data_IF_381065940855
#
_entry.id   IF_381065940855
#
_cell.length_a   1.000
_cell.length_b   1.000
_cell.length_c   1.000
_cell.angle_alpha   90.00
_cell.angle_beta   90.00
_cell.angle_gamma   90.00
#
_symmetry.space_group_name_H-M   'P 1'
#
loop_
_entity.id
_entity.type
_entity.pdbx_description
1 polymer ?
#
# COMPACT_ATOMS: atom_id res chain seq x y z
N UNK A 1 -8.16 32.32 36.38
CA UNK A 1 -8.77 32.33 35.63
C UNK A 1 -8.48 32.01 34.44
N UNK A 2 -8.05 30.99 34.19
CA UNK A 2 -8.42 30.46 32.80
C UNK A 2 -8.88 28.82 32.85
N UNK A 3 -10.20 29.21 32.14
CA UNK A 3 -10.66 28.20 32.11
C UNK A 3 -10.24 26.88 31.43
N UNK A 4 -9.76 25.69 32.06
CA UNK A 4 -9.72 24.11 31.18
C UNK A 4 -11.30 23.91 31.74
N UNK A 5 -11.08 24.46 30.31
CA UNK A 5 -12.66 24.10 28.97
C UNK A 5 -12.70 22.32 28.77
N UNK A 6 -13.37 21.70 29.59
CA UNK A 6 -13.69 20.58 29.35
C UNK A 6 -14.38 20.27 28.45
N UNK A 7 -12.82 19.47 27.08
CA UNK A 7 -13.21 19.08 25.58
C UNK A 7 -14.47 18.15 26.44
N UNK A 8 -15.37 18.81 25.75
CA UNK A 8 -16.57 18.24 25.73
C UNK A 8 -16.04 17.27 24.60
N UNK A 9 -16.26 15.82 24.46
CA UNK A 9 -15.92 14.83 23.86
C UNK A 9 -17.02 14.78 22.20
N UNK A 10 -16.23 16.37 21.36
CA UNK A 10 -17.30 15.97 20.29
C UNK A 10 -16.95 15.04 19.65
N UNK A 11 -17.48 14.09 19.26
CA UNK A 11 -17.67 12.99 18.17
C UNK A 11 -16.98 13.86 16.82
N UNK A 12 -15.20 13.77 17.33
CA UNK A 12 -15.08 14.45 15.85
C UNK A 12 -14.73 13.62 14.71
N UNK A 13 -15.10 13.22 13.54
CA UNK A 13 -15.26 12.27 12.96
C UNK A 13 -13.08 12.54 12.77
N UNK A 14 -12.45 11.29 12.46
CA UNK A 14 -11.18 11.22 12.39
C UNK A 14 -10.68 12.06 10.91
N UNK A 15 -11.70 11.55 10.20
CA UNK A 15 -11.69 12.54 8.78
C UNK A 15 -11.39 13.99 8.83
N UNK A 16 -12.17 14.54 9.77
CA UNK A 16 -12.42 16.00 9.49
C UNK A 16 -10.93 16.47 10.32
N UNK A 17 -10.16 15.48 11.04
CA UNK A 17 -8.71 16.41 11.98
C UNK A 17 -7.45 16.16 10.90
N UNK A 18 -7.48 17.81 11.29
CA UNK A 18 -6.26 17.70 10.13
C UNK A 18 -6.53 18.15 8.70
N UNK A 19 -8.11 18.45 8.18
CA UNK A 19 -8.52 18.63 6.57
C UNK A 19 -7.84 19.53 6.20
N UNK A 20 -7.72 20.61 6.76
CA UNK A 20 -6.81 21.72 6.16
C UNK A 20 -5.42 21.41 5.32
N UNK A 21 -4.64 20.22 5.92
CA UNK A 21 -3.36 19.86 5.24
C UNK A 21 -4.00 18.75 4.26
N UNK A 22 -5.32 18.45 4.25
CA UNK A 22 -5.10 17.48 3.67
C UNK A 22 -5.20 17.21 2.20
N UNK A 23 -4.60 16.95 0.71
CA UNK A 23 -4.14 17.01 0.09
C UNK A 23 -5.08 16.32 -1.01
N UNK A 24 -5.63 16.52 -2.38
CA UNK A 24 -6.21 15.95 -2.97
C UNK A 24 -6.24 13.95 -2.72
N UNK A 25 -5.13 13.34 -2.37
CA UNK A 25 -5.07 12.13 -2.71
C UNK A 25 -5.28 11.42 -1.26
N UNK A 26 -5.21 12.47 -0.26
CA UNK A 26 -5.86 12.54 1.54
C UNK A 26 -6.93 11.85 1.15
N UNK A 27 -7.89 13.37 0.76
CA UNK A 27 -9.48 13.25 0.15
C UNK A 27 -10.14 12.11 -0.06
N UNK A 28 -9.45 11.46 -1.25
CA UNK A 28 -9.80 10.51 -2.05
C UNK A 28 -9.77 9.26 -1.13
N UNK A 29 -8.51 8.92 -0.29
CA UNK A 29 -8.67 7.83 0.56
C UNK A 29 -9.56 7.81 1.58
N UNK A 30 -9.75 8.93 2.11
CA UNK A 30 -10.88 9.36 2.86
C UNK A 30 -12.13 9.27 2.56
N UNK A 31 -12.62 9.37 1.40
CA UNK A 31 -13.94 9.68 0.85
C UNK A 31 -14.19 7.92 0.26
N UNK A 32 -13.06 6.97 0.02
CA UNK A 32 -13.32 5.68 -0.14
C UNK A 32 -13.59 4.89 0.86
N UNK A 33 -13.31 5.47 2.20
CA UNK A 33 -12.60 4.72 3.27
C UNK A 33 -13.97 4.45 4.41
N UNK A 34 -14.56 6.30 4.29
CA UNK A 34 -15.80 6.23 4.24
C UNK A 34 -17.35 5.53 3.67
N UNK A 35 -16.92 4.84 2.93
CA UNK A 35 -18.08 4.06 1.91
C UNK A 35 -17.73 2.92 2.33
N UNK A 36 -16.22 2.23 2.16
CA UNK A 36 -15.89 1.21 2.49
C UNK A 36 -16.09 1.11 4.21
N UNK A 37 -16.55 1.75 4.87
CA UNK A 37 -16.90 1.56 6.16
C UNK A 37 -18.06 1.07 6.62
N UNK A 38 -18.87 1.07 5.69
CA UNK A 38 -20.14 0.43 5.71
C UNK A 38 -20.40 -1.29 5.75
N UNK A 39 -19.05 -1.69 4.94
CA UNK A 39 -19.14 -3.01 4.64
C UNK A 39 -19.02 -3.60 6.35
N UNK A 40 -18.82 -2.97 7.42
CA UNK A 40 -19.11 -3.23 9.35
C UNK A 40 -19.90 -4.16 9.72
N UNK A 41 -21.41 -2.56 9.72
CA UNK A 41 -22.51 -3.16 9.89
C UNK A 41 -23.06 -4.48 9.08
N UNK A 42 -22.77 -4.37 7.60
CA UNK A 42 -23.15 -5.83 6.74
C UNK A 42 -22.74 -6.88 7.34
N UNK A 43 -21.48 -6.33 7.44
CA UNK A 43 -20.53 -7.79 8.68
C UNK A 43 -21.06 -8.25 9.65
N UNK A 44 -21.50 -6.89 10.50
CA UNK A 44 -21.80 -7.78 11.92
C UNK A 44 -23.12 -8.22 11.26
N UNK A 45 -24.07 -8.19 10.54
CA UNK A 45 -25.46 -8.44 10.39
C UNK A 45 -25.52 -10.35 9.50
N UNK A 46 -24.47 -10.20 8.77
CA UNK A 46 -24.41 -11.64 8.66
C UNK A 46 -23.20 -12.37 9.28
N UNK A 47 -22.44 -12.00 9.81
CA UNK A 47 -22.27 -12.75 11.48
C UNK A 47 -23.39 -13.34 12.54
N UNK A 48 -24.24 -12.61 12.80
CA UNK A 48 -25.45 -12.49 13.62
C UNK A 48 -26.28 -13.48 12.77
N UNK A 49 -26.35 -13.03 11.40
CA UNK A 49 -27.31 -14.47 10.63
C UNK A 49 -26.63 -15.62 10.70
N UNK A 50 -25.26 -16.12 10.21
CA UNK A 50 -24.22 -16.97 10.91
C UNK A 50 -24.73 -17.94 11.90
N UNK A 51 -25.07 -16.82 12.84
CA UNK A 51 -24.94 -17.45 14.32
C UNK A 51 -26.29 -18.08 14.64
N UNK A 52 -27.57 -17.42 14.09
CA UNK A 52 -28.85 -17.85 14.28
C UNK A 52 -29.21 -19.01 13.22
N UNK A 53 -28.90 -18.51 12.07
CA UNK A 53 -28.54 -20.54 11.20
C UNK A 53 -27.59 -21.52 11.56
N UNK A 54 -26.55 -21.30 12.42
CA UNK A 54 -26.05 -22.72 12.82
C UNK A 54 -26.96 -22.74 14.37
N UNK A 55 -27.09 -21.85 15.21
CA UNK A 55 -28.47 -22.55 15.93
C UNK A 55 -29.94 -23.04 15.75
N UNK A 56 -29.89 -23.12 14.34
CA UNK A 56 -31.34 -23.34 13.81
C UNK A 56 -30.63 -24.83 13.42
N UNK A 57 -29.20 -25.37 12.87
CA UNK A 57 -28.87 -26.55 12.89
C UNK A 57 -28.41 -26.66 11.42
N UNK A 58 -28.33 -25.11 10.61
CA UNK A 58 -27.86 -24.68 9.22
C UNK A 58 -26.54 -24.14 8.95
N UNK A 59 -25.94 -24.78 8.98
CA UNK A 59 -24.53 -23.85 8.62
C UNK A 59 -23.93 -23.71 7.26
N UNK A 60 -23.66 -22.36 6.89
CA UNK A 60 -23.86 -21.82 5.19
C UNK A 60 -22.47 -21.53 4.98
N UNK A 61 -21.69 -22.45 4.45
CA UNK A 61 -20.03 -22.09 4.27
C UNK A 61 -19.79 -20.28 3.56
N UNK A 62 -20.84 -20.37 2.44
CA UNK A 62 -20.54 -18.79 1.52
C UNK A 62 -20.95 -18.33 2.77
N UNK A 63 -21.80 -18.04 3.58
CA UNK A 63 -21.79 -16.71 5.05
C UNK A 63 -20.55 -16.60 5.56
N UNK A 64 -19.76 -17.90 5.61
CA UNK A 64 -18.64 -17.86 6.12
C UNK A 64 -17.35 -16.86 5.47
N UNK A 65 -17.18 -17.30 3.79
CA UNK A 65 -16.50 -16.91 2.82
C UNK A 65 -17.07 -15.25 2.75
N UNK A 66 -17.87 -14.79 3.17
CA UNK A 66 -18.83 -13.87 2.75
C UNK A 66 -17.89 -12.86 3.79
N UNK A 67 -17.84 -13.49 5.44
CA UNK A 67 -17.45 -12.51 6.44
C UNK A 67 -15.97 -11.91 5.95
N UNK A 68 -15.38 -13.15 5.62
CA UNK A 68 -14.29 -13.23 5.37
C UNK A 68 -13.74 -11.68 4.47
N UNK A 69 -14.38 -12.11 3.14
CA UNK A 69 -14.28 -11.17 2.43
C UNK A 69 -14.77 -9.34 2.82
N UNK A 70 -16.18 -9.46 3.57
CA UNK A 70 -16.32 -7.83 3.67
C UNK A 70 -15.15 -7.61 5.18
N UNK A 71 -14.72 -8.25 5.44
CA UNK A 71 -13.56 -7.86 6.85
C UNK A 71 -12.14 -7.68 6.70
N UNK A 72 -11.96 -8.72 5.41
CA UNK A 72 -10.23 -7.98 4.63
C UNK A 72 -10.74 -7.28 3.99
N UNK A 73 -11.31 -6.66 3.21
CA UNK A 73 -11.64 -5.42 2.49
C UNK A 73 -11.58 -4.11 3.45
N UNK A 74 -12.80 -4.73 4.39
CA UNK A 74 -13.06 -3.08 5.28
C UNK A 74 -11.75 -2.68 5.71
N UNK A 75 -10.55 -3.96 6.27
CA UNK A 75 -9.47 -3.81 7.20
C UNK A 75 -8.47 -3.26 6.40
N UNK A 76 -8.06 -3.82 5.01
CA UNK A 76 -6.86 -2.93 4.56
C UNK A 76 -7.35 -1.93 4.04
N UNK A 77 -8.51 -1.71 3.64
CA UNK A 77 -8.93 0.07 3.66
C UNK A 77 -8.73 1.15 4.38
N UNK A 78 -9.25 0.33 5.50
CA UNK A 78 -9.12 0.78 7.06
C UNK A 78 -7.70 1.43 7.41
N UNK A 79 -6.91 0.44 6.87
CA UNK A 79 -5.00 1.07 7.22
C UNK A 79 -5.05 2.14 6.59
N UNK A 80 -5.41 2.02 5.05
CA UNK A 80 -5.29 3.33 4.49
C UNK A 80 -6.07 4.44 4.76
N UNK A 81 -6.75 4.19 5.35
CA UNK A 81 -7.79 5.32 6.43
C UNK A 81 -7.04 5.91 7.31
N UNK A 82 -6.25 5.12 8.17
CA UNK A 82 -5.73 5.42 9.58
C UNK A 82 -4.49 6.05 9.19
N UNK A 83 -3.79 5.44 8.45
CA UNK A 83 -2.38 6.31 7.80
C UNK A 83 -2.61 7.72 7.55
N UNK A 84 -3.95 8.23 6.96
CA UNK A 84 -4.36 9.45 5.88
C UNK A 84 -4.60 10.00 7.52
N UNK A 85 -5.57 10.03 8.19
CA UNK A 85 -6.17 10.36 9.48
C UNK A 85 -5.08 10.26 10.58
N UNK A 86 -4.02 9.89 10.44
CA UNK A 86 -3.23 9.52 11.64
C UNK A 86 -3.57 8.59 12.95
N UNK A 87 -4.43 7.95 12.95
CA UNK A 87 -5.43 7.03 13.72
C UNK A 87 -4.64 5.75 14.35
N UNK A 88 -3.51 5.37 13.31
CA UNK A 88 -3.00 4.06 13.86
C UNK A 88 -2.42 4.84 16.10
N UNK A 89 -2.18 3.54 16.38
CA UNK A 89 -1.98 3.26 17.69
C UNK A 89 -0.30 3.46 17.41
N UNK A 90 0.19 4.61 18.11
CA UNK A 90 1.50 5.28 18.41
C UNK A 90 1.70 4.45 19.62
N UNK A 91 3.04 4.36 19.57
CA UNK A 91 3.72 4.43 21.16
C UNK A 91 3.54 6.46 21.82
N UNK A 92 2.70 6.36 22.49
CA UNK A 92 2.99 8.03 22.54
C UNK A 92 4.11 8.45 24.15
N UNK A 93 4.09 7.24 24.84
CA UNK A 93 5.24 7.42 25.84
C UNK A 93 6.80 7.82 25.23
N UNK A 94 7.33 7.65 24.47
CA UNK A 94 8.32 7.43 23.60
C UNK A 94 7.92 8.79 22.69
N UNK A 95 7.10 10.06 22.40
CA UNK A 95 6.98 10.46 21.45
C UNK A 95 6.91 11.87 22.21
N UNK A 96 6.33 11.77 23.69
CA UNK A 96 5.91 12.73 24.46
C UNK A 96 6.99 13.97 24.62
N UNK A 97 8.12 13.58 24.52
CA UNK A 97 9.38 14.61 24.70
C UNK A 97 10.13 15.01 23.67
N UNK A 98 9.51 14.75 22.14
CA UNK A 98 10.32 14.89 20.94
C UNK A 98 9.44 16.12 20.52
N UNK A 99 10.57 16.91 19.79
CA UNK A 99 9.74 18.21 18.80
C UNK A 99 9.19 18.21 17.60
N UNK A 100 8.48 18.66 17.45
CA UNK A 100 7.52 18.53 16.43
C UNK A 100 8.24 18.33 15.02
N UNK A 101 9.55 18.48 15.31
CA UNK A 101 10.67 18.45 13.94
C UNK A 101 11.10 16.82 13.96
N UNK A 102 11.33 16.30 14.99
CA UNK A 102 11.91 14.94 15.25
C UNK A 102 11.16 14.12 15.27
N UNK A 103 9.53 14.23 15.82
CA UNK A 103 8.23 13.50 15.75
C UNK A 103 8.25 13.36 14.03
N UNK A 104 7.84 14.30 13.17
CA UNK A 104 7.94 14.25 11.74
C UNK A 104 9.08 13.89 10.97
N UNK A 105 10.66 13.80 11.19
CA UNK A 105 11.82 12.93 10.48
C UNK A 105 11.24 11.40 10.62
N UNK A 106 10.76 11.10 12.07
CA UNK A 106 11.15 9.76 12.26
C UNK A 106 9.23 8.89 11.65
N UNK A 107 8.36 10.07 11.39
CA UNK A 107 7.15 9.38 10.88
C UNK A 107 7.49 9.30 9.46
N UNK A 108 8.73 9.93 9.05
CA UNK A 108 8.77 10.35 7.62
C UNK A 108 9.32 9.04 7.01
N UNK A 109 10.58 8.89 8.01
CA UNK A 109 11.15 7.82 8.35
C UNK A 109 10.26 6.04 8.45
N UNK A 110 9.92 5.89 9.28
CA UNK A 110 8.95 4.90 8.75
C UNK A 110 7.49 4.65 7.91
N UNK A 111 7.46 5.69 7.55
CA UNK A 111 6.47 5.57 6.34
C UNK A 111 7.13 5.32 4.81
N UNK A 112 8.80 6.02 4.42
CA UNK A 112 8.81 6.02 3.25
C UNK A 112 9.93 4.67 3.83
N UNK A 113 10.54 4.46 4.41
CA UNK A 113 12.03 3.58 4.25
C UNK A 113 11.29 1.80 5.22
N UNK A 114 10.05 1.80 6.06
CA UNK A 114 9.61 0.81 6.52
C UNK A 114 8.30 0.69 6.06
N UNK A 115 7.37 1.31 5.95
CA UNK A 115 5.83 0.99 5.66
C UNK A 115 5.39 1.00 3.88
N UNK A 116 6.17 1.94 3.16
CA UNK A 116 5.61 1.89 1.59
C UNK A 116 6.31 0.85 1.04
N UNK A 117 7.79 0.70 1.13
CA UNK A 117 8.60 -0.90 0.57
C UNK A 117 7.78 -1.77 0.83
N UNK A 118 6.79 -2.53 2.26
CA UNK A 118 6.52 -3.49 2.34
C UNK A 118 4.97 -3.22 2.10
N UNK A 119 4.31 -2.35 1.70
CA UNK A 119 3.02 -2.11 0.86
C UNK A 119 3.40 -2.61 -0.54
N UNK A 120 4.44 -1.97 -1.29
CA UNK A 120 4.88 -2.28 -2.79
C UNK A 120 4.97 -3.82 -2.59
N UNK A 121 6.09 -4.15 -1.68
CA UNK A 121 6.24 -5.37 -1.93
C UNK A 121 4.48 -6.45 -2.08
N UNK A 122 3.66 -5.90 -1.18
CA UNK A 122 2.51 -6.86 -0.76
C UNK A 122 1.76 -6.72 -2.09
N UNK A 123 1.78 -5.35 -2.49
CA UNK A 123 0.98 -4.97 -3.97
C UNK A 123 1.70 -6.35 -5.01
N UNK A 124 2.75 -5.95 -5.32
CA UNK A 124 3.54 -7.01 -6.25
C UNK A 124 3.06 -8.63 -5.75
N UNK A 125 3.25 -9.06 -4.87
CA UNK A 125 3.09 -10.51 -4.49
C UNK A 125 1.48 -10.83 -4.81
N UNK A 126 0.71 -10.06 -4.55
CA UNK A 126 -0.53 -10.30 -4.55
C UNK A 126 -1.41 -10.27 -5.52
N UNK A 127 -0.41 -9.10 -6.52
CA UNK A 127 -0.89 -9.15 -8.40
C UNK A 127 -0.74 -10.34 -8.70
N UNK A 128 0.39 -11.35 -8.66
CA UNK A 128 0.50 -12.55 -8.98
C UNK A 128 -0.42 -13.53 -8.82
N UNK A 129 -0.94 -13.41 -6.84
CA UNK A 129 -2.05 -14.54 -7.04
C UNK A 129 -3.14 -13.67 -7.61
N UNK A 130 -3.43 -12.61 -7.76
CA UNK A 130 -4.70 -12.21 -8.27
C UNK A 130 -4.95 -12.86 -10.02
N UNK A 131 -4.21 -12.66 -10.87
CA UNK A 131 -3.88 -13.41 -11.97
C UNK A 131 -3.55 -14.47 -11.83
N UNK A 132 -3.45 -15.25 -11.48
CA UNK A 132 -3.13 -16.95 -11.40
C UNK A 132 -4.98 -17.47 -10.56
N UNK A 133 -5.30 -16.74 -9.88
CA UNK A 133 -6.72 -17.01 -9.51
C UNK A 133 -7.55 -16.93 -10.21
N UNK A 134 -7.53 -15.60 -10.80
CA UNK A 134 -8.17 -15.70 -12.60
C UNK A 134 -8.21 -16.27 -13.81
N UNK A 135 -6.88 -16.85 -13.59
CA UNK A 135 -6.86 -17.79 -14.77
C UNK A 135 -7.47 -19.18 -14.56
N UNK A 136 -7.14 -19.47 -13.20
CA UNK A 136 -7.77 -20.47 -12.90
C UNK A 136 -9.26 -20.74 -12.11
N UNK A 137 -9.42 -19.74 -12.38
CA UNK A 137 -11.22 -19.39 -12.43
C UNK A 137 -11.47 -19.99 -10.87
N UNK A 138 -10.71 -19.76 -9.93
CA UNK A 138 -10.69 -20.03 -8.51
C UNK A 138 -12.20 -19.74 -7.45
N UNK A 139 -12.03 -20.42 -6.60
CA UNK A 139 -13.79 -21.03 -6.20
C UNK A 139 -13.57 -21.55 -5.31
N UNK A 140 -14.16 -21.25 -3.71
CA UNK A 140 -14.08 -21.67 -2.05
C UNK A 140 -13.48 -23.31 -2.51
N UNK A 141 -13.01 -23.50 -1.46
CA UNK A 141 -13.11 -25.57 -1.30
C UNK A 141 -14.35 -25.99 -0.58
N UNK A 142 -15.24 -24.99 -0.16
CA UNK A 142 -16.06 -25.38 0.57
C UNK A 142 -17.46 -26.11 -0.86
N UNK A 143 -18.27 -27.30 -0.23
CA UNK A 143 -19.12 -27.24 -1.81
C UNK A 143 -20.39 -26.29 -1.63
N UNK A 144 -20.42 -25.58 -0.79
CA UNK A 144 -21.45 -24.58 -0.59
C UNK A 144 -20.82 -23.36 -0.42
N UNK A 145 -19.21 -22.65 -0.53
CA UNK A 145 -18.84 -21.73 -0.76
C UNK A 145 -19.06 -20.71 -1.93
N UNK A 146 -18.47 -19.46 -1.43
CA UNK A 146 -18.81 -18.62 -2.58
C UNK A 146 -17.86 -19.12 -3.68
N UNK A 147 -18.77 -18.90 -4.75
CA UNK A 147 -17.77 -18.86 -6.18
C UNK A 147 -16.65 -17.93 -6.43
N UNK A 148 -16.06 -17.40 -7.43
CA UNK A 148 -15.06 -16.36 -7.62
C UNK A 148 -14.39 -15.62 -6.64
N UNK A 149 -13.14 -16.64 -5.95
CA UNK A 149 -12.57 -16.37 -5.07
C UNK A 149 -11.70 -15.19 -5.28
N UNK A 150 -11.30 -15.36 -6.85
CA UNK A 150 -10.42 -14.24 -7.83
C UNK A 150 -10.54 -12.75 -7.10
N UNK A 151 -11.96 -12.24 -7.16
CA UNK A 151 -13.21 -11.34 -6.77
C UNK A 151 -12.04 -10.35 -5.54
N UNK A 152 -11.89 -11.36 -4.86
CA UNK A 152 -11.59 -11.18 -2.86
C UNK A 152 -10.05 -10.65 -3.23
N UNK A 153 -9.30 -11.60 -4.21
CA UNK A 153 -8.19 -11.47 -4.44
C UNK A 153 -7.43 -9.90 -5.51
N UNK A 154 -8.40 -9.97 -6.12
CA UNK A 154 -8.24 -8.76 -6.97
C UNK A 154 -8.02 -7.18 -5.73
N UNK A 155 -9.70 -7.40 -4.87
CA UNK A 155 -9.94 -6.29 -4.16
C UNK A 155 -8.45 -6.37 -3.03
N UNK A 156 -8.38 -7.42 -2.60
CA UNK A 156 -6.61 -7.17 -1.85
C UNK A 156 -5.81 -6.64 -2.51
N UNK A 157 -5.42 -6.45 -3.76
CA UNK A 157 -4.02 -5.86 -4.23
C UNK A 157 -5.05 -4.49 -4.71
N UNK A 158 -5.91 -4.27 -4.90
CA UNK A 158 -6.63 -2.75 -4.96
C UNK A 158 -6.26 -2.40 -3.77
N UNK A 159 -6.63 -2.67 -2.46
CA UNK A 159 -6.36 -2.18 -1.65
C UNK A 159 -4.49 -1.86 -1.07
N UNK A 160 -3.76 -2.60 -1.69
CA UNK A 160 -2.69 -2.01 -1.63
C UNK A 160 -2.15 -1.02 -2.31
N UNK A 161 -2.89 -1.05 -3.14
CA UNK A 161 -2.77 0.12 -3.97
C UNK A 161 -3.43 1.86 -3.37
N UNK A 162 -4.49 1.34 -2.72
CA UNK A 162 -5.26 2.46 -1.44
C UNK A 162 -4.14 2.75 -0.99
N UNK A 163 -3.42 1.79 0.13
CA UNK A 163 -2.71 2.09 1.25
C UNK A 163 -0.97 2.89 0.25
N UNK A 164 -0.69 2.27 -0.70
CA UNK A 164 0.54 3.09 -1.38
C UNK A 164 0.10 4.61 -1.67
N UNK A 165 -0.95 4.85 -2.00
CA UNK A 165 -1.61 6.33 -2.12
C UNK A 165 -1.94 6.76 -0.58
N UNK A 166 -2.08 6.60 0.18
CA UNK A 166 -2.16 6.85 1.67
C UNK A 166 -0.86 7.00 2.29
N UNK A 167 -0.22 6.36 2.04
CA UNK A 167 1.39 6.94 2.37
C UNK A 167 2.31 7.58 1.81
N UNK A 168 1.81 8.10 0.62
CA UNK A 168 2.52 8.53 -0.48
C UNK A 168 2.22 10.35 -0.09
N UNK A 169 0.68 10.35 0.18
CA UNK A 169 0.01 11.67 0.20
C UNK A 169 0.55 11.85 1.86
N UNK A 170 0.75 11.08 3.15
CA UNK A 170 1.28 11.66 4.30
C UNK A 170 2.53 11.69 4.37
N UNK A 171 3.26 10.92 3.15
CA UNK A 171 4.66 11.35 3.24
C UNK A 171 4.82 12.99 3.13
N UNK A 172 4.18 13.40 1.81
CA UNK A 172 4.36 14.47 1.14
C UNK A 172 4.09 15.24 1.73
N UNK A 173 2.82 15.12 2.78
CA UNK A 173 2.53 16.59 3.90
C UNK A 173 3.17 16.24 4.85
N UNK A 174 3.70 15.16 5.45
CA UNK A 174 4.84 15.52 6.57
C UNK A 174 6.03 16.12 5.92
N UNK A 175 6.34 15.72 5.19
CA UNK A 175 7.50 16.36 4.49
C UNK A 175 7.49 18.21 3.82
N UNK A 176 6.33 18.88 3.79
CA UNK A 176 6.43 19.99 3.68
C UNK A 176 6.07 20.70 4.98
N UNK A 177 6.05 19.97 6.10
CA UNK A 177 6.04 20.74 7.58
C UNK A 177 8.13 21.35 7.82
N UNK A 178 8.74 20.10 7.00
CA UNK A 178 9.96 19.87 7.27
C UNK A 178 11.14 21.01 5.89
N UNK A 179 10.50 21.49 4.76
CA UNK A 179 11.61 21.40 3.75
C UNK A 179 10.37 21.84 2.80
N UNK A 180 10.95 22.76 2.06
CA UNK A 180 9.99 23.51 0.93
C UNK A 180 10.43 21.67 -0.39
N UNK A 181 9.33 21.92 -0.78
CA UNK A 181 8.95 20.32 -1.33
C UNK A 181 9.13 19.87 -2.58
N UNK A 182 10.17 20.08 -3.21
CA UNK A 182 10.77 20.07 -4.17
C UNK A 182 10.73 18.15 -4.73
N UNK A 183 10.76 18.07 -6.15
CA UNK A 183 10.52 16.53 -6.50
C UNK A 183 11.18 15.66 -6.41
N UNK A 184 12.93 16.19 -6.57
CA UNK A 184 13.78 15.47 -6.18
C UNK A 184 14.15 15.28 -4.76
N UNK A 185 13.53 16.08 -4.27
CA UNK A 185 13.43 15.69 -2.82
C UNK A 185 12.69 14.66 -1.99
N UNK A 186 11.87 14.85 -2.44
CA UNK A 186 10.22 13.73 -2.42
C UNK A 186 11.51 12.28 -2.40
N UNK A 187 11.79 12.32 -3.85
CA UNK A 187 12.17 11.02 -4.64
C UNK A 187 13.63 10.35 -3.46
N UNK A 188 14.23 11.25 -3.02
CA UNK A 188 15.16 11.68 -2.58
C UNK A 188 15.29 11.00 -0.86
N UNK A 189 14.31 11.14 -0.37
CA UNK A 189 13.78 10.91 1.34
C UNK A 189 13.21 9.94 1.26
N UNK A 190 12.52 9.39 0.15
CA UNK A 190 12.03 8.16 -0.29
C UNK A 190 12.94 7.36 -1.03
N UNK A 191 14.08 6.88 -0.44
CA UNK A 191 14.92 6.23 -1.95
C UNK A 191 15.15 4.74 -2.00
N UNK A 192 14.75 4.30 -0.42
CA UNK A 192 14.51 2.80 -0.27
C UNK A 192 12.81 2.56 -1.47
N UNK A 193 11.94 3.20 -0.73
CA UNK A 193 10.75 3.27 -1.94
C UNK A 193 10.94 3.00 -3.41
N UNK A 194 11.52 4.03 -3.48
CA UNK A 194 11.35 4.75 -5.41
C UNK A 194 12.57 4.09 -5.66
N UNK A 195 13.67 3.26 -5.05
CA UNK A 195 14.62 2.45 -5.94
C UNK A 195 13.50 1.16 -6.29
N UNK A 196 12.95 0.78 -5.10
CA UNK A 196 12.32 -0.54 -5.07
C UNK A 196 11.26 -0.35 -6.61
N UNK A 197 10.13 0.49 -6.64
CA UNK A 197 9.65 0.76 -7.33
C UNK A 197 10.28 0.80 -8.99
N UNK A 198 11.05 1.29 -9.26
CA UNK A 198 11.86 1.60 -10.20
C UNK A 198 12.53 0.33 -10.80
N UNK A 199 12.84 -0.55 -9.62
CA UNK A 199 13.28 -1.85 -10.02
C UNK A 199 12.84 -2.84 -10.57
N UNK A 200 11.14 -2.65 -9.40
CA UNK A 200 9.94 -3.40 -10.27
C UNK A 200 9.48 -3.09 -11.84
N UNK A 201 10.11 -1.56 -11.93
CA UNK A 201 9.10 -0.92 -13.07
C UNK A 201 10.57 -1.62 -14.50
N UNK A 202 11.74 -1.80 -13.88
CA UNK A 202 12.87 -2.03 -14.72
C UNK A 202 12.84 -3.30 -15.07
N UNK A 203 12.40 -4.26 -13.85
CA UNK A 203 12.12 -5.71 -13.96
C UNK A 203 10.61 -6.14 -14.77
N UNK A 204 9.55 -5.79 -14.64
CA UNK A 204 8.35 -5.93 -15.47
C UNK A 204 8.76 -5.29 -16.71
N UNK A 205 9.34 -4.35 -16.95
CA UNK A 205 10.13 -3.87 -18.57
C UNK A 205 10.84 -5.14 -19.05
N UNK A 206 11.72 -5.51 -19.02
CA UNK A 206 12.91 -6.30 -19.23
C UNK A 206 12.05 -7.86 -19.47
N UNK A 207 11.13 -8.16 -18.48
CA UNK A 207 10.79 -9.08 -17.81
C UNK A 207 9.58 -9.45 -19.64
N UNK A 208 9.03 -8.33 -19.44
CA UNK A 208 7.57 -7.76 -20.91
C UNK A 208 8.29 -7.84 -22.44
N UNK A 209 9.77 -7.27 -22.20
CA UNK A 209 10.82 -7.24 -23.72
C UNK A 209 11.03 -8.29 -23.60
N UNK A 210 11.65 -9.42 -22.85
CA UNK A 210 12.08 -10.92 -22.91
C UNK A 210 11.22 -11.89 -24.06
N UNK A 211 9.82 -11.74 -22.51
CA UNK A 211 8.94 -12.69 -23.19
C UNK A 211 7.90 -12.21 -24.77
N UNK A 212 8.16 -11.32 -25.16
CA UNK A 212 7.77 -10.44 -26.25
C UNK A 212 9.15 -11.03 -27.70
N UNK A 213 9.95 -11.53 -27.17
CA UNK A 213 11.12 -11.55 -27.89
C UNK A 213 11.42 -13.19 -28.24
N UNK A 214 10.45 -14.01 -27.40
CA UNK A 214 10.98 -15.23 -27.30
C UNK A 214 9.41 -15.66 -27.93
N UNK A 215 9.38 -17.38 -28.80
CA UNK A 215 8.83 -17.74 -29.09
C UNK A 215 7.52 -18.12 -28.29
N UNK A 216 5.79 -18.40 -28.25
CA UNK A 216 5.16 -18.72 -27.71
C UNK A 216 5.18 -19.98 -27.15
N UNK A 217 5.48 -21.03 -27.57
CA UNK A 217 5.71 -22.32 -27.13
C UNK A 217 7.02 -22.32 -25.64
N UNK A 218 8.02 -21.44 -25.64
CA UNK A 218 8.71 -20.83 -24.40
C UNK A 218 7.78 -21.03 -23.02
N UNK A 219 7.92 -21.41 -21.96
CA UNK A 219 7.93 -22.07 -20.48
C UNK A 219 8.17 -20.36 -19.84
N UNK A 220 7.25 -19.26 -18.97
CA UNK A 220 7.03 -17.86 -18.47
C UNK A 220 8.58 -18.30 -17.59
N UNK A 221 8.90 -19.51 -16.95
CA UNK A 221 9.96 -19.91 -16.39
C UNK A 221 11.45 -19.39 -17.11
N UNK A 222 11.65 -19.71 -18.06
CA UNK A 222 12.22 -19.47 -18.94
C UNK A 222 12.94 -18.12 -19.30
N UNK A 223 11.92 -17.15 -19.27
CA UNK A 223 12.12 -15.57 -18.85
C UNK A 223 12.87 -15.06 -18.02
N UNK A 224 13.07 -15.56 -16.74
CA UNK A 224 13.99 -15.48 -16.05
C UNK A 224 15.57 -16.42 -15.77
N UNK A 225 15.77 -16.98 -16.38
CA UNK A 225 16.59 -17.73 -17.07
C UNK A 225 17.51 -17.01 -17.99
N UNK A 226 17.32 -16.19 -18.20
CA UNK A 226 17.78 -15.28 -19.33
C UNK A 226 18.78 -14.24 -19.07
N UNK A 227 20.44 -14.67 -19.79
CA UNK A 227 21.27 -14.05 -18.97
C UNK A 227 21.36 -12.54 -18.77
N UNK A 228 20.16 -11.17 -19.01
CA UNK A 228 19.64 -10.06 -18.44
C UNK A 228 19.22 -10.36 -16.99
N UNK A 229 18.55 -11.26 -16.30
CA UNK A 229 18.60 -11.38 -15.18
C UNK A 229 19.40 -12.32 -14.70
N UNK A 230 20.92 -11.98 -14.98
CA UNK A 230 21.17 -12.69 -14.38
C UNK A 230 22.40 -12.06 -12.86
N UNK A 231 23.53 -12.35 -12.58
CA UNK A 231 23.72 -11.98 -11.29
C UNK A 231 24.56 -11.33 -11.75
N UNK A 232 25.23 -10.25 -10.92
CA UNK A 232 26.90 -9.74 -10.59
C UNK A 232 27.51 -10.04 -9.15
N UNK A 233 28.61 -11.52 -9.56
CA UNK A 233 29.05 -12.00 -8.45
C UNK A 233 29.91 -10.51 -7.66
N UNK A 234 29.69 -10.24 -6.39
CA UNK A 234 30.74 -9.27 -5.82
C UNK A 234 31.02 -9.84 -4.61
N UNK A 235 32.37 -10.60 -4.61
CA UNK A 235 32.92 -10.92 -3.20
C UNK A 235 31.83 -12.52 -3.24
N UNK A 236 31.05 -12.75 -2.22
CA UNK A 236 30.53 -13.75 -1.98
C UNK A 236 29.15 -13.41 -1.93
N UNK A 237 28.37 -11.91 -2.20
CA UNK A 237 27.34 -11.50 -2.69
C UNK A 237 26.89 -11.66 -4.20
N UNK A 238 25.84 -12.09 -4.64
CA UNK A 238 25.60 -11.93 -5.81
C UNK A 238 24.22 -10.89 -6.18
N UNK A 239 24.59 -10.26 -6.78
CA UNK A 239 23.54 -9.28 -6.81
C UNK A 239 22.65 -8.79 -8.42
N UNK A 240 21.57 -9.07 -8.56
CA UNK A 240 20.70 -8.96 -9.88
C UNK A 240 21.31 -8.08 -10.27
N UNK A 241 21.15 -7.86 -11.99
CA UNK A 241 21.86 -6.50 -12.79
C UNK A 241 20.35 -5.44 -12.41
N UNK A 242 19.12 -6.33 -12.41
CA UNK A 242 18.38 -5.26 -12.12
C UNK A 242 18.27 -4.23 -10.74
N UNK A 243 19.24 -4.57 -10.34
CA UNK A 243 19.42 -3.87 -8.98
C UNK A 243 20.04 -2.85 -9.33
N UNK A 244 21.35 -3.12 -10.14
CA UNK A 244 21.83 -2.36 -10.25
C UNK A 244 21.79 -1.27 -11.31
N UNK A 245 21.13 -1.75 -12.32
CA UNK A 245 20.47 -0.95 -13.47
C UNK A 245 19.30 0.37 -12.65
N UNK A 246 18.17 -0.10 -11.57
CA UNK A 246 17.61 0.60 -10.70
C UNK A 246 18.29 1.48 -10.40
N UNK A 247 19.10 0.69 -9.43
CA UNK A 247 19.97 1.84 -8.50
C UNK A 247 20.32 3.05 -9.63
N UNK A 248 21.30 2.78 -10.36
CA UNK A 248 21.62 3.97 -11.22
C UNK A 248 20.66 4.66 -12.07
N UNK A 249 19.30 4.21 -12.69
CA UNK A 249 18.19 5.09 -12.87
C UNK A 249 17.53 5.83 -11.91
N UNK A 250 17.61 5.17 -10.92
CA UNK A 250 16.68 5.98 -9.83
C UNK A 250 17.63 7.25 -9.24
N UNK A 251 19.21 6.96 -9.27
CA UNK A 251 19.90 8.45 -9.07
C UNK A 251 19.72 9.49 -10.30
N UNK A 252 19.54 8.66 -11.94
CA UNK A 252 19.08 9.38 -12.83
C UNK A 252 17.63 10.46 -12.52
N UNK A 253 16.98 9.53 -12.70
CA UNK A 253 15.57 10.00 -12.32
C UNK A 253 15.64 11.43 -11.23
N UNK A 254 16.39 10.93 -10.17
CA UNK A 254 16.78 12.31 -9.28
C UNK A 254 17.32 13.23 -9.42
N UNK A 255 18.65 13.07 -10.21
CA UNK A 255 19.25 14.27 -11.07
C UNK A 255 18.50 14.99 -12.08
N UNK A 256 17.55 14.36 -12.94
CA UNK A 256 16.93 15.20 -14.03
C UNK A 256 15.94 15.82 -13.01
N UNK A 257 15.53 15.25 -12.35
CA UNK A 257 14.27 16.21 -11.39
C UNK A 257 14.74 17.35 -10.91
N UNK A 258 16.32 17.27 -10.19
CA UNK A 258 16.84 18.53 -9.56
C UNK A 258 17.26 19.05 -10.20
N UNK A 259 17.61 19.22 -11.89
CA UNK A 259 17.95 20.24 -12.79
C UNK A 259 16.76 20.80 -13.24
N UNK A 260 15.78 19.53 -13.44
CA UNK A 260 14.35 20.65 -13.42
C UNK A 260 13.68 21.34 -12.71
N UNK A 261 13.84 21.06 -11.06
CA UNK A 261 12.81 22.39 -10.51
C UNK A 261 14.17 23.50 -10.11
N UNK A 262 15.07 23.19 -10.67
CA UNK A 262 16.14 24.50 -11.00
C UNK A 262 16.19 25.05 -11.78
N UNK A 263 15.69 24.82 -13.31
CA UNK A 263 15.37 25.39 -14.73
C UNK A 263 13.55 26.17 -14.06
N UNK A 264 12.66 25.82 -13.06
CA UNK A 264 11.94 25.88 -12.93
C UNK A 264 11.78 27.08 -11.91
N UNK A 265 13.27 27.08 -11.24
CA UNK A 265 13.20 28.33 -10.33
C UNK A 265 12.69 28.16 -9.15
N UNK A 266 11.69 26.87 -8.71
CA UNK A 266 11.70 26.55 -7.37
C UNK A 266 12.87 26.12 -6.45
#
# INVERSE_FOLDING_TARGET
MSEQQESVVALYDPGEIGREEHNRADRFVIGVGNIVAWLFPILVVAICAQVVLRSAGHNQAWLDDLQWWLYGIAVLTGVAYAVTTNSHVRVDILFDNYSPERKARIDIFGLVWLFLPFVILCWDMTLHYAISSVSAWERSDSPNGLHNLWILKILMNLCFILMGVAAWAAYVRLLRRLTRPARWRRLLYAFPSTMYLVNLAVYYALWWGTRLSLPVEVDDREVTKQPIFGTWDVGSQEIPFTILISLALTLLLIGVFWLRDRASGE
#
